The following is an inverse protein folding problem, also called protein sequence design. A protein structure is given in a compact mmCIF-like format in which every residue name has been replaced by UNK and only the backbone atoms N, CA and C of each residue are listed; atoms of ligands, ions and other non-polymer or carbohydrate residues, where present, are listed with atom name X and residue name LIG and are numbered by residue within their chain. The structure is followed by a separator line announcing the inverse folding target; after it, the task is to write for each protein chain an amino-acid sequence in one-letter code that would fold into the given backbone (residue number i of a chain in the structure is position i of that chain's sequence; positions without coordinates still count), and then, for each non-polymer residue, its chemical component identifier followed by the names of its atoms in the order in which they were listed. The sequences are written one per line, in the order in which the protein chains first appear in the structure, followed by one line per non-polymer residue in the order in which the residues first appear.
data_IF_672820844759
#
_entry.id   IF_672820844759
#
_cell.length_a   1.000
_cell.length_b   1.000
_cell.length_c   1.000
_cell.angle_alpha   90.00
_cell.angle_beta   90.00
_cell.angle_gamma   90.00
#
_symmetry.space_group_name_H-M   'P 1'
#
loop_
_entity.id
_entity.type
_entity.pdbx_description
1 polymer ?
#
# COMPACT_ATOMS: atom_id res chain seq x y z
N UNK A 1 6.69 -9.64 33.08
CA UNK A 1 8.26 -10.11 33.12
C UNK A 1 8.53 -8.53 32.23
N UNK A 2 9.67 -8.39 33.01
CA UNK A 2 10.47 -7.27 32.78
C UNK A 2 11.48 -7.30 31.61
N UNK A 3 10.64 -6.77 30.21
CA UNK A 3 11.58 -6.96 29.08
C UNK A 3 12.87 -6.51 28.85
N UNK A 4 13.28 -5.65 30.07
CA UNK A 4 14.33 -4.94 30.30
C UNK A 4 15.57 -5.27 29.98
N UNK A 5 15.86 -7.01 30.03
CA UNK A 5 17.20 -7.72 30.14
C UNK A 5 17.18 -8.69 28.80
N UNK A 6 16.43 -8.38 27.51
CA UNK A 6 16.56 -9.36 27.03
C UNK A 6 17.71 -9.71 26.00
N UNK A 7 18.67 -8.06 25.64
CA UNK A 7 19.87 -8.19 25.22
C UNK A 7 20.51 -7.67 26.24
N UNK A 8 21.86 -7.99 26.58
CA UNK A 8 22.65 -6.89 27.26
C UNK A 8 23.36 -5.90 26.07
N UNK A 9 22.68 -5.93 24.97
CA UNK A 9 23.09 -5.36 23.72
C UNK A 9 23.17 -4.05 23.20
N UNK A 10 23.58 -3.02 23.31
CA UNK A 10 23.72 -1.40 22.61
C UNK A 10 22.11 -1.42 21.96
N UNK A 11 21.30 -1.08 22.47
CA UNK A 11 19.90 -0.78 21.74
C UNK A 11 20.20 0.14 20.32
N UNK A 12 21.08 1.23 20.70
CA UNK A 12 21.20 2.21 20.08
C UNK A 12 22.00 1.70 18.64
N UNK A 13 23.00 0.91 18.76
CA UNK A 13 23.59 0.04 17.78
C UNK A 13 22.48 -0.43 16.54
N UNK A 14 21.77 -1.86 16.94
CA UNK A 14 20.55 -2.09 16.71
C UNK A 14 19.38 -1.44 15.98
N UNK A 15 19.34 -0.17 16.58
CA UNK A 15 18.14 0.74 15.53
C UNK A 15 19.30 1.65 14.66
N UNK A 16 20.27 1.67 14.71
CA UNK A 16 21.43 2.28 13.55
C UNK A 16 21.07 0.94 12.32
N UNK A 17 21.55 0.07 12.95
CA UNK A 17 22.08 -1.05 11.64
C UNK A 17 21.16 -0.96 10.39
N UNK A 18 19.86 -1.16 10.73
CA UNK A 18 18.80 -1.78 9.13
C UNK A 18 18.82 -0.12 8.58
N UNK A 19 19.28 0.87 9.12
CA UNK A 19 19.79 2.12 8.30
C UNK A 19 21.10 2.20 7.40
N UNK A 20 21.63 1.80 8.41
CA UNK A 20 23.22 1.40 7.18
C UNK A 20 23.02 0.15 6.55
N UNK A 21 22.55 -0.75 6.48
CA UNK A 21 21.83 -1.85 5.43
C UNK A 21 21.41 -1.19 4.49
N UNK A 22 20.06 -0.44 4.68
CA UNK A 22 19.47 -0.08 3.83
C UNK A 22 20.06 1.11 2.60
N UNK A 23 20.99 2.03 3.63
CA UNK A 23 21.61 2.67 2.63
C UNK A 23 22.74 2.05 1.89
N UNK A 24 23.88 1.11 2.52
CA UNK A 24 24.46 0.44 1.74
C UNK A 24 23.97 -0.02 0.28
N UNK A 25 22.97 -0.90 0.41
CA UNK A 25 21.74 -0.90 -0.16
C UNK A 25 21.55 -0.07 -1.70
N UNK A 26 21.25 0.79 -1.36
CA UNK A 26 20.73 1.72 -2.15
C UNK A 26 22.11 2.48 -2.89
N UNK A 27 23.50 2.37 -2.40
CA UNK A 27 24.87 2.94 -2.78
C UNK A 27 25.16 1.93 -3.83
N UNK A 28 24.88 0.52 -3.06
CA UNK A 28 25.21 -0.46 -3.97
C UNK A 28 24.72 -0.52 -5.46
N UNK A 29 23.00 -0.17 -4.98
CA UNK A 29 21.89 -0.41 -6.41
C UNK A 29 22.30 0.98 -7.40
N UNK A 30 22.44 2.04 -6.72
CA UNK A 30 22.95 3.70 -7.67
C UNK A 30 24.54 3.21 -8.12
N UNK A 31 25.46 2.87 -7.74
CA UNK A 31 26.58 2.47 -8.71
C UNK A 31 26.70 1.54 -9.42
N UNK A 32 25.70 0.63 -9.51
CA UNK A 32 25.47 -0.71 -10.34
C UNK A 32 24.60 -0.70 -11.59
N UNK A 33 23.77 0.74 -11.57
CA UNK A 33 22.52 1.19 -12.48
C UNK A 33 23.69 1.18 -13.97
N UNK A 34 23.30 0.87 -14.96
CA UNK A 34 23.73 1.18 -16.23
C UNK A 34 23.96 2.29 -16.28
N UNK A 35 22.55 3.04 -16.49
CA UNK A 35 22.48 4.57 -16.64
C UNK A 35 23.98 5.59 -15.59
N UNK A 36 24.45 5.09 -14.92
CA UNK A 36 25.03 6.04 -14.06
C UNK A 36 26.66 5.55 -14.98
N UNK A 37 26.70 4.02 -15.12
CA UNK A 37 27.66 3.64 -15.77
C UNK A 37 28.06 4.42 -17.29
N UNK A 38 26.85 5.29 -17.76
CA UNK A 38 27.69 6.09 -19.16
C UNK A 38 27.23 7.70 -18.66
N UNK A 39 27.32 7.93 -17.21
CA UNK A 39 27.28 9.41 -16.97
C UNK A 39 26.37 10.26 -17.44
N UNK A 40 24.77 9.28 -17.39
CA UNK A 40 23.85 10.45 -17.46
C UNK A 40 23.22 10.70 -16.43
N UNK A 41 23.34 11.46 -16.04
CA UNK A 41 22.43 12.75 -14.35
C UNK A 41 21.76 11.77 -14.53
N UNK A 42 20.36 11.43 -15.44
CA UNK A 42 18.93 10.95 -15.48
C UNK A 42 19.26 9.45 -14.78
N UNK A 43 20.42 9.02 -14.99
CA UNK A 43 20.39 7.25 -14.78
C UNK A 43 19.95 6.80 -13.39
N UNK A 44 19.79 7.90 -12.45
CA UNK A 44 19.40 7.78 -11.14
C UNK A 44 17.75 7.77 -11.04
N UNK A 45 17.44 8.34 -12.42
CA UNK A 45 15.66 8.03 -12.20
C UNK A 45 15.12 7.05 -13.01
N UNK A 46 14.23 5.73 -12.42
CA UNK A 46 14.10 5.18 -13.67
C UNK A 46 12.86 5.59 -13.69
N UNK A 47 12.04 5.12 -15.29
CA UNK A 47 10.88 5.68 -15.56
C UNK A 47 9.74 4.60 -15.58
N UNK A 48 8.85 4.62 -15.24
CA UNK A 48 7.65 3.92 -15.14
C UNK A 48 7.02 4.14 -16.36
N UNK A 49 5.87 3.47 -16.88
CA UNK A 49 5.40 3.55 -17.91
C UNK A 49 3.70 4.65 -17.88
N UNK A 50 3.82 4.95 -16.17
CA UNK A 50 3.05 6.41 -15.90
C UNK A 50 3.78 7.53 -15.83
N UNK A 51 5.04 7.48 -15.54
CA UNK A 51 5.48 8.53 -15.34
C UNK A 51 5.80 9.51 -16.20
N UNK A 52 5.85 9.22 -17.61
CA UNK A 52 5.32 10.43 -18.78
C UNK A 52 4.28 11.08 -18.74
N UNK A 53 2.91 10.37 -18.45
CA UNK A 53 1.63 10.77 -17.83
C UNK A 53 1.76 11.98 -16.83
N UNK A 54 2.78 11.59 -16.30
CA UNK A 54 2.65 12.55 -14.56
C UNK A 54 3.60 13.54 -14.97
N UNK A 55 4.80 13.60 -16.22
CA UNK A 55 5.27 14.36 -16.40
C UNK A 55 4.52 15.67 -17.62
N UNK A 56 3.50 15.29 -18.34
CA UNK A 56 2.43 15.78 -19.03
C UNK A 56 1.99 16.31 -18.38
N UNK A 57 0.94 15.94 -17.65
CA UNK A 57 0.03 16.99 -16.49
C UNK A 57 0.44 17.79 -14.98
N UNK A 58 2.08 17.28 -15.24
CA UNK A 58 2.83 18.26 -14.41
C UNK A 58 2.82 19.66 -15.09
N UNK A 59 3.64 19.52 -16.78
CA UNK A 59 3.66 20.86 -17.50
C UNK A 59 2.45 21.46 -17.47
N UNK A 60 1.12 20.49 -17.59
CA UNK A 60 0.02 21.25 -18.17
C UNK A 60 -0.78 22.05 -16.76
N UNK A 61 -0.42 21.75 -15.80
CA UNK A 61 -0.31 22.45 -14.48
C UNK A 61 0.57 23.64 -14.20
N UNK A 62 1.69 23.48 -14.79
CA UNK A 62 2.59 25.42 -15.07
C UNK A 62 1.96 25.76 -15.92
N UNK A 63 1.63 25.34 -16.81
CA UNK A 63 0.87 26.46 -17.60
C UNK A 63 -0.51 26.76 -17.69
N UNK A 64 -1.11 26.59 -16.38
CA UNK A 64 -2.59 26.88 -15.93
C UNK A 64 -3.45 26.02 -16.69
N UNK A 65 -3.12 24.71 -17.63
CA UNK A 65 -3.92 24.05 -18.33
C UNK A 65 -4.45 22.52 -17.33
N UNK A 66 -5.72 23.20 -17.12
CA UNK A 66 -6.57 22.25 -16.38
C UNK A 66 -7.67 21.41 -17.25
N UNK A 67 -7.45 21.19 -18.37
CA UNK A 67 -8.23 20.65 -19.58
C UNK A 67 -8.52 18.88 -19.18
N UNK A 68 -7.36 18.09 -18.49
CA UNK A 68 -7.28 17.10 -19.08
C UNK A 68 -6.66 16.31 -17.81
N UNK A 69 -6.73 17.26 -16.69
CA UNK A 69 -5.84 16.80 -15.03
C UNK A 69 -6.40 14.99 -14.91
N UNK A 70 -5.58 15.18 -14.09
CA UNK A 70 -6.06 13.42 -13.37
C UNK A 70 -5.92 14.22 -11.56
N UNK A 71 -7.22 14.01 -11.59
CA UNK A 71 -7.21 14.72 -10.15
C UNK A 71 -7.16 13.49 -9.05
N UNK A 72 -6.94 12.29 -9.30
CA UNK A 72 -6.78 11.28 -8.32
C UNK A 72 -5.34 10.81 -8.30
N UNK A 73 -4.41 11.81 -9.01
CA UNK A 73 -3.04 11.39 -8.30
C UNK A 73 -2.28 13.30 -8.70
N UNK A 74 -3.37 14.57 -8.07
CA UNK A 74 -3.25 15.29 -8.16
C UNK A 74 -2.09 15.90 -7.40
N UNK A 75 -2.07 15.39 -5.81
CA UNK A 75 -1.19 15.71 -5.09
C UNK A 75 0.62 15.26 -5.70
N UNK A 76 0.92 14.04 -6.33
CA UNK A 76 2.31 13.56 -6.89
C UNK A 76 2.24 14.65 -8.13
N UNK A 77 1.31 14.89 -8.98
CA UNK A 77 1.83 15.81 -10.56
C UNK A 77 1.34 17.11 -9.90
N UNK A 78 1.51 17.44 -8.35
CA UNK A 78 1.50 18.85 -7.80
C UNK A 78 2.89 18.84 -7.63
N UNK A 79 3.57 17.89 -7.03
CA UNK A 79 4.96 17.67 -6.42
C UNK A 79 5.88 17.94 -7.17
N UNK A 80 5.80 17.19 -8.53
CA UNK A 80 6.21 17.47 -9.91
C UNK A 80 6.22 18.69 -10.48
N UNK A 81 5.18 19.33 -10.45
CA UNK A 81 4.81 20.42 -11.08
C UNK A 81 5.95 21.50 -10.27
N UNK A 82 5.68 21.48 -8.72
CA UNK A 82 6.38 22.49 -8.16
C UNK A 82 8.08 22.27 -8.14
N UNK A 83 8.53 21.07 -8.68
CA UNK A 83 10.07 20.64 -8.63
C UNK A 83 10.67 21.20 -10.05
N UNK A 84 9.86 20.88 -10.94
CA UNK A 84 9.96 21.58 -12.40
C UNK A 84 9.81 23.25 -12.51
N UNK A 85 8.85 23.55 -11.99
CA UNK A 85 8.81 24.99 -11.46
C UNK A 85 9.64 26.12 -10.97
N UNK A 86 10.36 25.29 -10.02
CA UNK A 86 11.37 25.91 -9.51
C UNK A 86 12.56 25.45 -9.79
N UNK A 87 12.70 25.16 -11.14
CA UNK A 87 13.40 24.79 -12.31
C UNK A 87 15.14 23.51 -11.42
N UNK A 88 14.41 22.66 -10.63
CA UNK A 88 14.95 21.49 -9.98
C UNK A 88 15.16 20.45 -10.91
N UNK A 89 16.56 19.47 -10.34
CA UNK A 89 16.28 18.45 -11.10
C UNK A 89 14.86 17.60 -10.64
N UNK A 90 14.46 16.45 -11.38
CA UNK A 90 13.65 15.16 -11.22
C UNK A 90 14.18 14.78 -10.31
N UNK A 91 15.52 13.96 -10.12
CA UNK A 91 16.51 13.62 -8.46
C UNK A 91 15.93 14.28 -7.46
N UNK A 92 15.54 15.47 -7.74
CA UNK A 92 14.67 16.25 -5.97
C UNK A 92 13.60 15.08 -6.26
N UNK A 93 12.49 14.76 -6.37
CA UNK A 93 11.27 14.16 -6.07
C UNK A 93 11.84 12.47 -5.91
N UNK A 94 12.40 11.91 -5.98
CA UNK A 94 13.50 10.71 -5.54
C UNK A 94 14.53 11.10 -4.55
N UNK A 95 14.61 12.18 -4.30
CA UNK A 95 15.20 12.73 -2.83
C UNK A 95 14.43 12.49 -1.75
N UNK A 96 13.69 13.30 -1.93
CA UNK A 96 12.05 13.04 -1.37
C UNK A 96 11.38 11.87 -0.78
N UNK A 97 11.47 10.95 -2.39
CA UNK A 97 10.73 9.69 -1.55
C UNK A 97 11.90 9.03 -0.80
N UNK A 98 13.06 8.78 -0.47
CA UNK A 98 13.83 8.47 -0.04
C UNK A 98 13.75 9.00 1.69
N UNK A 99 13.55 10.21 1.55
CA UNK A 99 13.26 11.06 3.03
C UNK A 99 12.01 10.72 3.65
N UNK A 100 10.92 10.65 3.08
CA UNK A 100 9.87 10.06 3.43
C UNK A 100 9.77 8.66 3.96
N UNK A 101 10.50 8.17 3.13
CA UNK A 101 10.70 6.56 3.62
C UNK A 101 11.65 6.40 5.33
N UNK A 102 12.46 7.28 5.24
CA UNK A 102 13.02 6.89 6.37
C UNK A 102 12.12 7.70 7.94
N UNK A 103 11.09 8.97 7.25
CA UNK A 103 10.67 9.15 8.67
C UNK A 103 9.05 8.65 8.66
N UNK A 104 9.07 7.83 7.63
CA UNK A 104 7.86 6.47 7.60
C UNK A 104 8.22 5.42 8.58
N UNK A 105 9.19 4.79 7.92
CA UNK A 105 10.16 3.89 9.00
C UNK A 105 9.86 3.70 10.26
N UNK A 106 10.34 5.46 10.66
CA UNK A 106 10.98 5.44 12.13
C UNK A 106 9.31 5.77 12.63
N UNK A 107 8.18 5.95 11.68
CA UNK A 107 6.89 6.54 12.74
C UNK A 107 6.46 4.41 12.63
N UNK A 108 6.70 3.83 11.97
CA UNK A 108 6.51 2.22 11.88
C UNK A 108 7.55 1.58 13.08
N UNK A 109 8.46 2.36 13.18
CA UNK A 109 9.22 1.87 14.93
C UNK A 109 8.43 2.05 15.98
N UNK A 110 7.56 3.74 15.80
CA UNK A 110 7.10 4.34 16.79
C UNK A 110 5.82 3.41 16.89
N UNK A 111 5.11 2.84 16.34
CA UNK A 111 3.87 2.42 16.26
C UNK A 111 4.16 0.88 16.86
N UNK A 112 5.03 0.24 16.45
CA UNK A 112 5.00 -1.11 17.05
C UNK A 112 5.70 -0.89 18.51
N UNK A 113 6.71 0.33 18.98
CA UNK A 113 7.02 0.43 20.35
C UNK A 113 6.24 0.67 21.15
N UNK A 114 5.02 1.70 20.97
CA UNK A 114 3.60 1.87 21.33
C UNK A 114 2.46 0.85 21.40
N UNK A 115 2.25 -0.04 20.45
CA UNK A 115 1.64 -1.20 20.90
C UNK A 115 1.91 -2.36 21.57
N UNK A 116 3.38 -2.64 21.23
CA UNK A 116 3.92 -3.67 22.05
C UNK A 116 5.06 -3.19 22.87
N UNK A 117 6.20 -3.10 22.08
CA UNK A 117 7.58 -3.00 22.88
C UNK A 117 8.53 -2.27 21.86
N UNK A 118 9.72 -1.95 21.97
CA UNK A 118 10.83 -1.07 21.44
C UNK A 118 11.37 -2.23 20.47
N UNK A 119 11.52 -3.28 21.21
CA UNK A 119 12.36 -4.69 20.20
C UNK A 119 11.12 -4.74 18.83
N UNK A 120 9.92 -5.56 18.98
CA UNK A 120 8.92 -5.42 18.16
C UNK A 120 9.17 -4.16 16.98
N UNK A 121 9.40 -2.87 17.15
CA UNK A 121 8.90 -2.03 16.32
C UNK A 121 10.50 -1.88 15.64
N UNK A 122 11.46 -2.60 16.39
CA UNK A 122 12.85 -2.62 15.52
C UNK A 122 13.12 -3.46 14.74
N UNK A 123 12.35 -4.88 14.60
CA UNK A 123 12.33 -5.76 14.36
C UNK A 123 11.64 -5.53 12.80
N UNK A 124 10.25 -4.78 13.08
CA UNK A 124 8.94 -4.11 11.97
C UNK A 124 9.92 -3.33 11.03
N UNK A 125 10.45 -2.34 11.59
CA UNK A 125 11.35 -1.31 10.82
C UNK A 125 12.58 -1.71 9.98
N UNK A 126 12.97 -2.96 10.32
CA UNK A 126 14.14 -4.33 9.59
C UNK A 126 13.59 -4.52 8.37
N UNK A 127 12.30 -5.63 8.96
CA UNK A 127 11.42 -5.80 7.98
C UNK A 127 11.29 -4.76 7.01
N UNK A 128 11.27 -4.06 7.38
CA UNK A 128 10.13 -2.69 5.76
C UNK A 128 11.29 -2.27 5.61
N UNK A 129 12.28 -2.33 6.02
CA UNK A 129 14.13 -1.26 5.36
C UNK A 129 14.86 -2.26 4.34
N UNK A 130 14.68 -3.57 4.89
CA UNK A 130 15.19 -4.57 4.75
C UNK A 130 14.32 -5.56 2.91
N UNK A 131 13.07 -5.12 2.95
CA UNK A 131 11.98 -5.55 2.01
C UNK A 131 12.19 -4.69 0.33
N UNK A 132 13.42 -5.24 -0.27
CA UNK A 132 13.79 -4.66 -1.46
C UNK A 132 12.58 -4.67 -2.23
N UNK A 133 11.39 -4.93 -2.92
CA UNK A 133 10.75 -4.77 -3.91
C UNK A 133 9.85 -3.39 -3.59
N UNK A 134 9.69 -2.99 -2.31
CA UNK A 134 9.27 -2.14 -1.50
C UNK A 134 10.24 -0.70 -1.94
N UNK A 135 11.82 -1.17 -1.63
CA UNK A 135 12.57 0.01 -1.75
C UNK A 135 13.24 0.07 -2.72
N UNK A 136 13.06 -0.85 -3.49
CA UNK A 136 13.54 -0.30 -5.42
C UNK A 136 12.40 0.70 -5.65
N UNK A 137 11.20 0.95 -5.11
CA UNK A 137 10.24 1.35 -5.87
C UNK A 137 11.00 2.73 -5.60
N UNK A 138 12.31 3.38 -4.61
CA UNK A 138 12.18 5.02 -4.24
C UNK A 138 12.94 5.31 -5.54
N UNK A 139 13.23 4.45 -6.30
CA UNK A 139 14.08 4.94 -7.64
C UNK A 139 13.06 5.37 -8.83
N UNK A 140 12.13 4.84 -8.75
CA UNK A 140 10.66 5.11 -10.00
C UNK A 140 10.13 6.42 -9.88
N UNK A 141 10.22 7.49 -10.70
CA UNK A 141 9.13 8.66 -10.84
C UNK A 141 7.46 8.20 -11.07
N UNK A 142 7.01 7.60 -9.55
CA UNK A 142 5.70 7.01 -9.73
C UNK A 142 5.38 7.16 -7.95
N UNK A 143 3.70 7.18 -8.10
CA UNK A 143 3.18 7.13 -6.62
C UNK A 143 3.25 6.67 -5.67
N UNK A 144 3.65 5.43 -5.98
CA UNK A 144 3.66 4.39 -5.14
C UNK A 144 4.29 4.06 -3.86
N UNK A 145 5.70 5.03 -4.08
CA UNK A 145 6.37 5.00 -2.83
C UNK A 145 6.06 6.04 -1.56
N UNK A 146 5.97 7.26 -2.16
CA UNK A 146 5.06 8.36 -1.52
C UNK A 146 3.78 7.71 -0.91
N UNK A 147 2.75 6.96 -1.59
CA UNK A 147 1.75 6.52 -1.08
C UNK A 147 2.04 5.71 0.13
N UNK A 148 2.61 4.68 0.49
CA UNK A 148 3.53 3.54 1.20
C UNK A 148 3.52 4.81 2.31
N UNK A 149 4.27 5.56 2.13
CA UNK A 149 5.28 6.52 3.24
C UNK A 149 4.25 7.15 4.09
N UNK A 150 3.50 8.17 2.98
CA UNK A 150 2.68 8.95 3.62
C UNK A 150 1.19 7.94 4.01
N UNK A 151 0.43 6.88 3.81
CA UNK A 151 -0.41 6.48 4.82
C UNK A 151 0.18 5.47 6.01
N UNK A 152 1.79 5.25 5.99
CA UNK A 152 2.52 4.85 7.59
C UNK A 152 2.08 6.32 8.38
N UNK A 153 2.34 7.40 7.95
CA UNK A 153 2.78 8.04 8.42
C UNK A 153 1.28 9.05 9.34
N UNK A 154 0.42 8.85 8.20
CA UNK A 154 -1.39 9.16 8.33
C UNK A 154 -1.60 8.43 9.53
N UNK A 155 -1.43 6.98 9.59
CA UNK A 155 -2.35 6.32 10.27
C UNK A 155 -1.35 6.41 11.82
N UNK A 156 -0.23 6.88 11.78
CA UNK A 156 0.78 6.84 13.12
C UNK A 156 0.14 8.14 13.83
N UNK A 157 -0.30 9.12 12.88
CA UNK A 157 -0.91 10.57 13.44
C UNK A 157 -2.08 10.27 14.12
N UNK A 158 -3.07 9.66 13.31
CA UNK A 158 -4.36 9.56 13.30
C UNK A 158 -4.68 8.59 14.47
N UNK A 159 -3.81 7.51 14.75
CA UNK A 159 -3.90 6.50 16.12
C UNK A 159 -3.19 6.90 17.29
N UNK A 160 -1.92 7.84 17.47
CA UNK A 160 -0.86 8.27 18.08
C UNK A 160 -0.64 9.46 18.37
N UNK A 161 -1.16 10.25 17.64
CA UNK A 161 -0.86 12.23 17.76
C UNK A 161 -2.29 12.72 17.52
N UNK A 162 -3.33 12.12 18.09
CA UNK A 162 -4.53 12.97 17.64
C UNK A 162 -5.04 14.47 17.90
N UNK A 163 -3.95 14.80 18.35
CA UNK A 163 -4.25 16.18 18.94
C UNK A 163 -3.40 16.94 17.82
N UNK A 164 -2.91 16.46 16.74
CA UNK A 164 -2.44 16.91 15.47
C UNK A 164 -3.39 17.30 14.46
N UNK A 165 -4.57 17.72 15.07
CA UNK A 165 -5.25 18.09 13.69
C UNK A 165 -5.30 18.40 12.24
N UNK A 166 -4.68 19.77 12.60
CA UNK A 166 -5.08 20.39 11.32
C UNK A 166 -3.67 19.06 10.37
N UNK A 167 -2.58 18.39 11.06
CA UNK A 167 -1.57 18.18 10.17
C UNK A 167 -1.86 16.78 9.79
N UNK A 168 -3.19 15.99 10.53
CA UNK A 168 -4.06 15.10 10.06
C UNK A 168 -5.15 15.23 9.16
N UNK A 169 -5.16 16.56 9.16
CA UNK A 169 -6.59 17.07 7.89
C UNK A 169 -5.08 17.27 7.02
N UNK A 170 -4.23 17.82 6.65
CA UNK A 170 -3.52 18.26 5.59
C UNK A 170 -3.29 16.97 4.98
N UNK A 171 -2.55 15.57 5.75
CA UNK A 171 -1.98 14.37 5.27
C UNK A 171 -3.40 13.67 4.47
N UNK A 172 -4.61 13.67 4.94
CA UNK A 172 -5.35 13.25 5.07
C UNK A 172 -6.28 13.33 2.87
N UNK A 173 -5.81 15.25 2.96
CA UNK A 173 -5.69 15.26 1.17
C UNK A 173 -4.93 15.11 1.09
N UNK A 174 -3.91 14.94 1.22
CA UNK A 174 -2.37 14.54 0.55
C UNK A 174 -2.47 13.28 -0.17
N UNK A 175 -2.97 12.17 0.83
CA UNK A 175 -3.19 11.01 0.23
C UNK A 175 -4.57 10.61 -0.26
N UNK A 176 -5.35 11.48 -0.11
CA UNK A 176 -6.51 11.46 -1.03
C UNK A 176 -6.18 11.32 -2.51
N UNK A 177 -5.14 12.23 -2.50
CA UNK A 177 -4.95 13.00 -3.82
C UNK A 177 -3.49 12.49 -4.77
N UNK A 178 -3.51 11.14 -3.42
CA UNK A 178 -2.45 10.53 -4.43
C UNK A 178 -2.15 9.62 -5.26
N UNK A 179 -3.56 9.21 -4.98
CA UNK A 179 -4.11 7.83 -5.59
C UNK A 179 -5.25 7.04 -5.81
N UNK A 180 -6.13 6.97 -6.63
CA UNK A 180 -7.09 6.20 -6.19
C UNK A 180 -7.30 5.15 -5.48
N UNK A 181 -6.94 4.32 -4.72
CA UNK A 181 -6.62 3.30 -3.95
C UNK A 181 -6.29 3.91 -2.33
N UNK A 182 -6.25 5.63 -2.33
CA UNK A 182 -6.24 6.16 -1.11
C UNK A 182 -7.38 6.33 -0.39
N UNK A 183 -8.50 5.69 -0.65
CA UNK A 183 -10.05 5.31 -0.25
C UNK A 183 -9.99 4.04 0.58
N UNK A 184 -8.94 3.03 0.16
CA UNK A 184 -9.51 2.04 1.21
C UNK A 184 -8.60 2.15 2.37
N UNK A 185 -7.46 2.72 2.72
CA UNK A 185 -6.55 3.51 3.88
C UNK A 185 -7.90 3.87 4.39
N UNK A 186 -8.09 5.43 3.82
CA UNK A 186 -8.95 5.91 4.84
C UNK A 186 -10.78 5.51 5.03
N UNK A 187 -11.02 4.54 4.16
CA UNK A 187 -12.61 3.52 4.84
C UNK A 187 -11.45 2.77 6.04
N UNK A 188 -11.07 2.29 6.23
CA UNK A 188 -10.54 1.21 7.01
C UNK A 188 -10.28 1.79 8.20
N UNK A 189 -9.24 3.27 8.01
CA UNK A 189 -9.28 3.91 9.69
C UNK A 189 -10.79 4.60 9.66
N UNK A 190 -11.75 4.86 9.30
CA UNK A 190 -12.98 5.74 9.12
C UNK A 190 -13.92 4.40 10.16
N UNK A 191 -13.66 3.08 9.15
CA UNK A 191 -14.32 1.77 9.86
C UNK A 191 -13.70 1.82 11.18
N UNK A 192 -12.70 1.44 11.47
CA UNK A 192 -11.78 1.08 12.69
C UNK A 192 -12.41 2.04 14.08
N UNK A 193 -12.19 3.75 13.73
CA UNK A 193 -12.69 4.61 14.43
C UNK A 193 -14.31 4.46 14.84
N UNK A 194 -15.32 4.46 14.00
CA UNK A 194 -16.54 4.22 14.26
C UNK A 194 -16.80 3.47 15.06
N UNK A 195 -16.28 1.87 14.98
CA UNK A 195 -16.50 0.79 16.48
C UNK A 195 -16.09 0.85 17.26
N UNK A 196 -15.35 2.13 17.72
CA UNK A 196 -14.38 2.55 18.90
C UNK A 196 -15.04 3.94 19.25
N UNK A 197 -15.76 4.28 18.24
CA UNK A 197 -16.19 5.77 18.90
C UNK A 197 -17.25 5.73 20.07
N UNK A 198 -18.12 4.77 20.22
CA UNK A 198 -19.25 4.34 21.17
C UNK A 198 -18.39 4.62 22.74
N UNK A 199 -16.99 4.09 22.60
CA UNK A 199 -16.19 3.92 23.58
C UNK A 199 -14.61 5.05 24.22
N UNK A 200 -14.69 5.98 23.09
CA UNK A 200 -14.21 7.05 23.42
C UNK A 200 -14.30 8.47 22.86
N UNK A 201 -15.03 9.26 23.44
CA UNK A 201 -15.19 10.67 23.15
C UNK A 201 -13.94 11.71 22.30
N UNK A 202 -12.74 11.24 22.49
CA UNK A 202 -11.48 11.68 21.89
C UNK A 202 -11.68 11.29 20.12
N UNK A 203 -11.92 10.11 19.86
CA UNK A 203 -12.52 10.03 18.07
C UNK A 203 -13.61 11.08 17.55
N UNK A 204 -14.29 11.52 18.51
CA UNK A 204 -15.51 12.45 17.46
C UNK A 204 -15.47 13.26 16.53
N UNK A 205 -13.75 13.92 16.77
CA UNK A 205 -13.32 15.33 15.78
C UNK A 205 -12.83 14.30 14.58
N UNK A 206 -12.15 13.53 14.53
CA UNK A 206 -11.48 12.55 13.71
C UNK A 206 -12.74 12.10 12.75
N UNK A 207 -13.44 11.41 13.54
CA UNK A 207 -14.72 10.54 13.33
C UNK A 207 -14.97 11.20 11.87
N UNK A 208 -15.93 13.05 12.57
CA UNK A 208 -16.74 13.12 11.64
C UNK A 208 -15.53 14.11 10.61
N UNK A 209 -14.93 14.24 10.70
CA UNK A 209 -13.38 14.30 9.65
C UNK A 209 -13.33 13.51 8.80
N UNK A 210 -12.86 12.29 8.84
CA UNK A 210 -12.97 11.21 8.38
C UNK A 210 -14.85 10.92 7.58
N UNK A 211 -15.94 10.99 8.01
CA UNK A 211 -16.89 11.11 7.45
C UNK A 211 -17.29 11.85 6.38
N UNK A 212 -16.92 13.40 6.53
CA UNK A 212 -17.10 13.87 5.48
C UNK A 212 -15.99 13.68 4.27
N UNK A 213 -14.63 13.43 4.69
CA UNK A 213 -14.15 13.23 3.29
C UNK A 213 -14.47 12.09 2.99
N UNK A 214 -15.22 10.96 3.25
CA UNK A 214 -15.67 9.91 2.94
C UNK A 214 -16.89 9.66 1.96
N UNK A 215 -17.93 10.44 2.28
CA UNK A 215 -19.18 10.75 2.42
C UNK A 215 -18.77 12.09 0.57
N UNK A 216 -17.94 13.07 1.02
CA UNK A 216 -17.42 13.89 -0.32
C UNK A 216 -16.48 12.70 -1.52
N UNK A 217 -16.25 12.34 -0.89
CA UNK A 217 -15.58 10.86 -1.91
C UNK A 217 -16.41 10.08 -2.70
N UNK A 218 -17.19 9.67 -2.04
CA UNK A 218 -18.55 8.51 -2.62
C UNK A 218 -19.24 9.57 -3.37
N UNK A 219 -19.74 11.22 -3.37
CA UNK A 219 -19.83 11.94 -3.77
C UNK A 219 -19.51 11.99 -5.18
N UNK A 220 -17.97 12.15 -4.67
CA UNK A 220 -17.22 12.37 -6.25
C UNK A 220 -17.55 11.24 -6.75
N UNK A 221 -16.96 10.08 -6.21
CA UNK A 221 -17.28 8.77 -7.14
C UNK A 221 -18.33 8.68 -8.09
N UNK A 222 -19.93 9.07 -7.19
CA UNK A 222 -21.28 8.81 -7.69
C UNK A 222 -21.08 9.93 -8.96
N UNK A 223 -20.42 11.12 -8.31
CA UNK A 223 -20.37 11.83 -9.63
C UNK A 223 -19.70 12.27 -10.97
N UNK A 224 -18.78 10.97 -11.33
CA UNK A 224 -17.98 10.72 -11.63
C UNK A 224 -18.20 9.44 -12.48
N UNK A 225 -19.17 8.77 -11.75
CA UNK A 225 -19.56 7.61 -12.26
C UNK A 225 -21.14 8.07 -12.91
N UNK A 226 -21.76 9.06 -12.66
CA UNK A 226 -23.05 9.29 -13.21
C UNK A 226 -22.61 10.13 -14.40
N UNK A 227 -21.19 10.96 -14.79
CA UNK A 227 -20.56 11.69 -16.13
C UNK A 227 -20.37 10.25 -16.90
N UNK A 228 -19.72 9.57 -16.23
CA UNK A 228 -19.34 8.17 -17.02
C UNK A 228 -19.73 7.19 -17.56
N UNK A 229 -21.09 7.42 -17.10
CA UNK A 229 -22.21 6.39 -17.15
C UNK A 229 -22.29 5.87 -18.15
N UNK A 230 -21.93 5.97 -19.65
CA UNK A 230 -21.65 5.75 -20.62
C UNK A 230 -20.76 4.93 -21.11
N UNK A 231 -19.55 4.79 -19.91
CA UNK A 231 -18.08 3.96 -19.98
C UNK A 231 -18.23 3.11 -18.99
N UNK A 232 -19.31 2.45 -18.13
CA UNK A 232 -19.72 1.42 -17.16
C UNK A 232 -19.34 0.07 -17.98
N UNK A 233 -19.82 -0.15 -19.22
CA UNK A 233 -19.40 -1.18 -19.73
C UNK A 233 -18.85 -1.33 -20.78
N UNK A 234 -18.30 -0.35 -21.20
CA UNK A 234 -16.78 0.05 -22.05
C UNK A 234 -15.66 -0.63 -20.63
N UNK A 235 -15.69 -0.05 -19.44
CA UNK A 235 -15.00 -0.51 -18.59
C UNK A 235 -14.94 -1.81 -18.25
N UNK A 236 -16.03 -2.35 -18.56
CA UNK A 236 -16.03 -3.88 -17.92
C UNK A 236 -15.52 -4.52 -19.63
N UNK A 237 -16.02 -4.05 -20.78
CA UNK A 237 -15.37 -5.05 -22.00
C UNK A 237 -14.04 -4.54 -22.07
N UNK A 238 -13.16 -4.01 -21.22
CA UNK A 238 -11.60 -3.67 -21.63
C UNK A 238 -11.43 -3.66 -20.43
N UNK A 239 -12.25 -4.62 -19.60
CA UNK A 239 -11.65 -5.78 -18.15
C UNK A 239 -11.05 -4.55 -17.49
N UNK A 240 -11.39 -2.94 -16.99
CA UNK A 240 -11.22 -2.23 -15.84
C UNK A 240 -12.08 -2.68 -14.56
N UNK A 241 -13.24 -3.64 -14.76
CA UNK A 241 -13.85 -3.74 -13.95
C UNK A 241 -13.87 -5.60 -13.98
N UNK A 242 -13.54 -6.31 -13.16
CA UNK A 242 -14.08 -8.13 -13.09
C UNK A 242 -12.86 -8.45 -14.27
N UNK A 243 -11.48 -7.30 -14.42
CA UNK A 243 -11.07 -7.59 -15.77
C UNK A 243 -10.21 -8.53 -15.11
N UNK A 244 -9.84 -9.58 -16.69
CA UNK A 244 -8.44 -10.55 -16.36
C UNK A 244 -7.32 -9.72 -16.83
N UNK A 245 -6.48 -9.90 -16.10
CA UNK A 245 -5.03 -9.53 -16.87
C UNK A 245 -4.61 -10.39 -17.67
N UNK A 246 -3.10 -10.30 -18.01
CA UNK A 246 -2.16 -11.53 -18.44
C UNK A 246 -1.82 -12.57 -17.74
N UNK A 247 -1.98 -12.03 -16.55
CA UNK A 247 -1.37 -12.76 -15.13
C UNK A 247 -2.72 -13.83 -14.66
N UNK A 248 -4.07 -13.10 -14.47
CA UNK A 248 -4.90 -14.16 -14.53
C UNK A 248 -4.90 -15.19 -15.45
N UNK A 249 -4.67 -14.48 -16.85
CA UNK A 249 -5.04 -15.88 -17.54
C UNK A 249 -4.24 -17.23 -17.78
N UNK A 250 -3.13 -16.55 -17.19
CA UNK A 250 -2.08 -17.83 -17.19
C UNK A 250 -1.89 -18.89 -15.63
N UNK A 251 -2.88 -18.29 -15.06
CA UNK A 251 -3.63 -19.41 -13.62
C UNK A 251 -5.07 -19.58 -13.67
N UNK A 252 -5.93 -18.78 -14.83
CA UNK A 252 -6.95 -19.13 -14.84
C UNK A 252 -7.21 -19.52 -16.40
N UNK A 253 -6.95 -20.68 -17.41
CA UNK A 253 -6.95 -20.80 -18.61
C UNK A 253 -8.44 -20.34 -19.46
N UNK A 254 -8.23 -20.30 -20.41
CA UNK A 254 -9.00 -19.98 -21.51
C UNK A 254 -10.37 -20.00 -20.53
N UNK A 255 -10.45 -21.82 -20.48
CA UNK A 255 -12.01 -22.55 -19.94
C UNK A 255 -12.39 -21.50 -18.75
N UNK A 256 -11.81 -20.81 -17.82
CA UNK A 256 -12.15 -19.85 -16.80
C UNK A 256 -13.27 -18.58 -17.28
N UNK A 257 -12.69 -18.39 -18.38
CA UNK A 257 -13.67 -17.26 -19.14
C UNK A 257 -14.49 -17.43 -20.41
N UNK A 258 -14.25 -19.06 -20.72
CA UNK A 258 -15.04 -19.64 -21.73
C UNK A 258 -16.93 -19.37 -21.44
N UNK A 259 -17.11 -19.18 -20.30
CA UNK A 259 -18.43 -18.78 -20.21
C UNK A 259 -19.31 -18.12 -20.03
N UNK A 260 -17.93 -16.43 -20.11
CA UNK A 260 -18.96 -15.07 -19.78
C UNK A 260 -19.59 -14.85 -21.03
N UNK A 261 -20.70 -14.00 -20.63
CA UNK A 261 -21.48 -13.24 -21.75
C UNK A 261 -20.61 -12.52 -21.96
N UNK A 262 -21.36 -11.67 -23.12
CA UNK A 262 -20.38 -10.31 -23.76
C UNK A 262 -21.08 -9.47 -22.97
N UNK A 263 -19.82 -8.37 -22.55
CA UNK A 263 -20.43 -7.19 -21.94
C UNK A 263 -21.90 -6.14 -22.31
N UNK A 264 -21.29 -6.19 -23.84
CA UNK A 264 -21.80 -5.60 -24.87
C UNK A 264 -23.33 -5.74 -25.00
N UNK A 265 -23.69 -6.65 -24.67
CA UNK A 265 -25.66 -7.22 -24.76
C UNK A 265 -26.32 -7.05 -23.37
N UNK A 266 -25.75 -6.14 -22.66
CA UNK A 266 -26.22 -5.37 -21.40
C UNK A 266 -26.78 -3.80 -21.51
N UNK A 267 -27.70 -3.33 -20.74
CA UNK A 267 -27.77 -1.91 -20.99
C UNK A 267 -26.34 -1.11 -20.46
N UNK A 268 -26.36 -0.09 -21.04
CA UNK A 268 -25.26 1.07 -20.18
C UNK A 268 -25.30 1.13 -19.05
N UNK A 269 -26.05 0.53 -18.07
CA UNK A 269 -26.57 1.43 -16.80
C UNK A 269 -26.03 0.93 -15.75
N UNK A 270 -26.11 1.03 -14.25
CA UNK A 270 -26.27 -0.14 -13.02
C UNK A 270 -27.14 -0.88 -13.01
N UNK A 271 -28.00 -1.04 -13.71
CA UNK A 271 -29.00 -2.13 -14.04
C UNK A 271 -28.30 -3.56 -15.01
N UNK A 272 -28.10 -3.11 -16.24
CA UNK A 272 -27.28 -4.04 -16.89
C UNK A 272 -26.13 -4.39 -16.19
N UNK A 273 -25.50 -3.63 -15.09
CA UNK A 273 -23.95 -4.18 -14.85
C UNK A 273 -24.33 -4.73 -13.58
N UNK A 274 -25.37 -4.45 -13.25
CA UNK A 274 -26.23 -5.82 -11.74
C UNK A 274 -26.68 -7.01 -12.56
N UNK A 275 -26.91 -6.72 -13.64
CA UNK A 275 -27.63 -7.87 -14.66
C UNK A 275 -26.65 -8.83 -15.10
N UNK A 276 -25.54 -8.37 -15.36
CA UNK A 276 -24.30 -9.12 -16.24
C UNK A 276 -23.52 -9.74 -14.63
N UNK A 277 -23.54 -9.44 -13.71
CA UNK A 277 -22.81 -9.71 -12.67
C UNK A 277 -24.01 -11.03 -12.05
N UNK A 278 -24.97 -10.50 -12.20
CA UNK A 278 -25.70 -12.10 -11.85
C UNK A 278 -25.47 -13.45 -12.72
N UNK A 279 -25.91 -12.76 -14.13
CA UNK A 279 -25.57 -13.98 -14.98
C UNK A 279 -24.55 -14.75 -14.81
N UNK A 280 -23.10 -14.11 -14.76
CA UNK A 280 -21.58 -14.31 -14.35
C UNK A 280 -21.58 -14.89 -13.14
N UNK A 281 -22.43 -14.82 -12.08
CA UNK A 281 -21.62 -14.75 -10.58
C UNK A 281 -20.68 -15.74 -9.99
N UNK A 282 -20.99 -17.14 -10.76
CA UNK A 282 -20.02 -18.14 -10.27
C UNK A 282 -18.24 -17.96 -11.09
N UNK A 283 -18.57 -17.35 -12.29
CA UNK A 283 -17.12 -17.15 -13.14
C UNK A 283 -16.58 -15.86 -12.51
N UNK A 284 -17.53 -14.86 -12.35
CA UNK A 284 -16.95 -13.69 -11.52
C UNK A 284 -16.53 -13.79 -10.45
N UNK A 285 -16.97 -14.67 -9.31
CA UNK A 285 -16.37 -15.39 -8.18
C UNK A 285 -15.22 -15.59 -8.45
N UNK A 286 -15.18 -17.52 -8.95
CA UNK A 286 -13.70 -17.73 -9.22
C UNK A 286 -12.62 -16.99 -9.96
N UNK A 287 -12.59 -15.62 -10.79
CA UNK A 287 -11.85 -14.95 -11.24
C UNK A 287 -10.95 -14.22 -10.11
N UNK A 288 -11.85 -13.97 -8.95
CA UNK A 288 -11.86 -12.95 -8.05
C UNK A 288 -11.12 -13.47 -7.09
N UNK A 289 -11.89 -14.74 -6.75
CA UNK A 289 -11.00 -15.80 -5.76
C UNK A 289 -9.56 -15.86 -6.13
N UNK A 290 -9.11 -16.16 -7.73
CA UNK A 290 -7.59 -16.53 -8.11
C UNK A 290 -6.86 -14.77 -8.38
N UNK A 291 -7.53 -13.67 -8.59
CA UNK A 291 -6.77 -12.47 -8.41
C UNK A 291 -6.78 -12.10 -7.10
N UNK A 292 -7.46 -12.80 -5.85
CA UNK A 292 -7.06 -12.29 -4.06
C UNK A 292 -5.75 -13.11 -4.29
N UNK A 293 -6.10 -15.03 -4.63
CA UNK A 293 -4.49 -15.82 -4.13
C UNK A 293 -3.61 -14.96 -4.92
N UNK A 294 -3.63 -14.36 -6.47
CA UNK A 294 -2.18 -13.60 -7.22
C UNK A 294 -1.67 -12.35 -6.41
N UNK A 295 -2.82 -11.84 -6.11
CA UNK A 295 -2.10 -10.49 -5.28
C UNK A 295 -1.47 -10.97 -3.63
N UNK A 296 -1.71 -11.55 -2.92
CA UNK A 296 -1.32 -12.48 -1.92
C UNK A 296 -0.20 -13.19 -2.14
N UNK A 297 0.04 -13.96 -3.53
CA UNK A 297 0.65 -14.91 -3.61
C UNK A 297 2.37 -14.21 -3.90
N UNK A 298 2.16 -13.08 -4.62
CA UNK A 298 3.45 -11.79 -5.64
C UNK A 298 3.56 -12.37 -6.72
N UNK A 299 3.38 -13.81 -6.66
CA UNK A 299 4.22 -14.67 -8.11
C UNK A 299 3.52 -14.24 -9.24
N UNK A 300 4.33 -14.14 -10.08
CA UNK A 300 4.27 -13.65 -11.92
C UNK A 300 4.62 -14.76 -12.48
N UNK A 301 4.09 -14.73 -13.44
CA UNK A 301 4.63 -15.82 -14.77
C UNK A 301 5.69 -15.53 -15.48
N UNK A 302 5.92 -14.19 -15.32
CA UNK A 302 6.93 -13.11 -16.09
C UNK A 302 8.16 -12.97 -15.30
N UNK A 303 8.17 -13.54 -13.95
CA UNK A 303 9.34 -12.97 -13.32
C UNK A 303 10.28 -14.87 -13.62
N UNK A 304 11.53 -14.42 -13.55
CA UNK A 304 12.28 -15.62 -12.86
C UNK A 304 12.06 -16.72 -11.67
N UNK A 305 12.39 -17.90 -12.04
CA UNK A 305 11.87 -18.93 -10.94
C UNK A 305 12.77 -18.28 -9.55
N UNK A 306 13.75 -18.21 -9.09
CA UNK A 306 14.38 -17.60 -8.38
C UNK A 306 13.56 -16.43 -7.81
N UNK A 307 13.32 -15.25 -8.48
CA UNK A 307 12.81 -14.31 -8.33
C UNK A 307 10.96 -14.41 -7.17
N UNK A 308 10.49 -15.31 -8.56
CA UNK A 308 9.18 -15.72 -7.22
C UNK A 308 9.41 -16.84 -6.10
N UNK A 309 10.52 -17.21 -5.93
CA UNK A 309 10.47 -18.16 -4.69
C UNK A 309 10.93 -16.98 -3.63
N UNK A 310 11.66 -16.38 -4.17
CA UNK A 310 11.89 -15.41 -2.70
C UNK A 310 11.50 -14.10 -2.56
N UNK A 311 9.85 -13.53 -3.37
CA UNK A 311 9.00 -13.13 -2.98
C UNK A 311 8.27 -13.93 -2.09
N UNK A 312 8.06 -15.19 -2.41
CA UNK A 312 7.04 -16.50 -1.58
C UNK A 312 8.05 -16.95 -0.05
N UNK A 313 9.65 -16.86 -0.36
CA UNK A 313 9.99 -17.19 1.06
C UNK A 313 10.03 -15.81 2.46
N UNK A 314 9.61 -14.26 1.38
CA UNK A 314 9.31 -13.08 2.66
C UNK A 314 8.08 -13.09 2.54
N UNK A 315 6.96 -13.12 1.52
CA UNK A 315 5.69 -13.38 2.09
C UNK A 315 4.95 -14.21 2.76
N UNK A 316 5.56 -15.60 2.86
CA UNK A 316 4.86 -16.61 3.55
C UNK A 316 4.52 -16.21 4.88
N UNK A 317 6.26 -16.39 5.34
CA UNK A 317 6.37 -16.47 6.88
C UNK A 317 5.36 -14.91 7.57
N UNK A 318 5.61 -13.85 6.62
CA UNK A 318 4.75 -12.97 7.05
C UNK A 318 3.25 -12.76 7.24
N UNK A 319 2.81 -13.52 6.47
CA UNK A 319 1.41 -13.79 6.44
C UNK A 319 1.14 -14.85 7.70
N UNK A 320 1.64 -16.20 7.58
CA UNK A 320 1.79 -17.19 8.58
C UNK A 320 1.73 -16.62 10.08
N UNK A 321 2.97 -15.44 10.16
CA UNK A 321 3.26 -14.84 11.67
C UNK A 321 2.20 -14.14 12.19
N UNK A 322 1.28 -13.33 10.89
CA UNK A 322 0.37 -12.20 10.81
C UNK A 322 -0.80 -12.92 11.43
N UNK A 323 -1.35 -14.41 10.83
CA UNK A 323 -2.51 -14.86 11.02
C UNK A 323 -2.55 -14.92 12.48
N UNK A 324 -0.92 -15.95 12.67
CA UNK A 324 -0.91 -16.28 14.48
C UNK A 324 -0.74 -15.40 15.07
N UNK A 325 -0.64 -13.87 15.41
CA UNK A 325 -1.40 -12.78 16.18
C UNK A 325 -2.58 -13.05 16.18
N UNK A 326 -3.29 -12.65 14.88
CA UNK A 326 -4.48 -12.51 15.12
C UNK A 326 -5.43 -13.64 15.59
N UNK A 327 -5.06 -14.86 15.54
CA UNK A 327 -5.88 -15.84 15.98
C UNK A 327 -5.61 -16.34 17.62
N UNK A 328 -4.70 -15.62 17.87
CA UNK A 328 -4.27 -15.36 19.62
C UNK A 328 -5.07 -14.37 20.12
N UNK A 329 -5.36 -13.28 19.26
CA UNK A 329 -6.03 -12.25 20.22
C UNK A 329 -7.71 -12.27 20.56
N UNK A 330 -7.55 -12.21 21.83
CA UNK A 330 -9.04 -12.41 22.82
C UNK A 330 -10.03 -10.83 22.83
N UNK A 331 -9.19 -9.57 22.40
CA UNK A 331 -9.81 -8.75 22.75
C UNK A 331 -8.64 -7.28 21.37
N UNK A 332 -9.70 -7.00 20.19
CA UNK A 332 -9.45 -5.84 19.06
C UNK A 332 -9.17 -4.47 19.58
N UNK A 333 -7.99 -3.96 19.81
CA UNK A 333 -7.88 -2.34 19.62
C UNK A 333 -8.13 -1.93 18.20
N UNK A 334 -8.49 -0.25 17.85
CA UNK A 334 -8.69 0.35 17.30
C UNK A 334 -7.66 0.02 15.77
N UNK A 335 -6.49 0.33 16.42
CA UNK A 335 -5.55 -0.32 15.00
C UNK A 335 -5.44 -1.38 14.51
N UNK A 336 -5.67 -2.29 15.49
CA UNK A 336 -6.26 -3.89 14.95
C UNK A 336 -7.15 -4.11 14.00
N UNK A 337 -8.42 -3.57 13.85
CA UNK A 337 -9.55 -3.55 13.35
C UNK A 337 -8.89 -2.67 12.09
N UNK A 338 -7.94 -1.58 11.81
CA UNK A 338 -7.85 -0.80 10.92
C UNK A 338 -7.04 -1.71 9.97
N UNK A 339 -5.97 -2.51 10.61
CA UNK A 339 -5.37 -3.53 9.77
C UNK A 339 -6.09 -4.65 9.18
N UNK A 340 -6.97 -5.09 10.20
CA UNK A 340 -7.70 -6.31 9.39
C UNK A 340 -8.90 -5.73 8.17
N UNK A 341 -8.84 -4.43 8.38
CA UNK A 341 -9.81 -3.82 7.50
C UNK A 341 -9.31 -3.78 6.23
N UNK A 342 -8.16 -3.12 6.60
CA UNK A 342 -7.21 -2.20 5.30
C UNK A 342 -7.19 -3.31 4.33
N UNK A 343 -6.26 -4.66 5.02
CA UNK A 343 -6.16 -6.00 4.43
C UNK A 343 -7.26 -6.66 3.38
N UNK A 344 -8.48 -6.52 4.27
CA UNK A 344 -9.85 -7.31 3.78
C UNK A 344 -10.00 -6.58 3.01
N UNK A 345 -10.39 -5.12 2.70
CA UNK A 345 -11.20 -4.30 2.16
C UNK A 345 -9.91 -4.42 0.53
N UNK A 346 -8.83 -4.24 0.78
CA UNK A 346 -8.14 -4.53 -0.44
C UNK A 346 -7.95 -5.40 -1.25
N UNK A 347 -8.24 -6.37 -0.58
CA UNK A 347 -7.73 -8.24 -1.07
C UNK A 347 -9.16 -7.76 -2.03
N UNK A 348 -10.90 -7.45 -1.27
CA UNK A 348 -12.34 -7.34 -2.08
C UNK A 348 -11.80 -6.29 -3.07
N UNK A 349 -11.53 -5.36 -3.12
CA UNK A 349 -11.25 -4.27 -4.07
C UNK A 349 -10.22 -4.94 -5.28
N UNK A 350 -9.27 -5.46 -4.97
CA UNK A 350 -8.31 -6.12 -6.32
C UNK A 350 -9.32 -7.14 -6.75
N UNK A 351 -9.70 -7.90 -6.08
CA UNK A 351 -10.90 -9.39 -6.81
C UNK A 351 -11.59 -8.78 -7.32
N UNK A 352 -12.44 -7.15 -7.17
CA UNK A 352 -13.49 -6.74 -8.27
C UNK A 352 -13.29 -5.79 -9.54
N UNK A 353 -11.97 -5.54 -8.95
CA UNK A 353 -11.72 -4.86 -10.13
C UNK A 353 -10.11 -5.15 -10.93
N UNK A 354 -9.22 -4.66 -11.67
CA UNK A 354 -7.94 -5.10 -12.02
C UNK A 354 -7.19 -6.14 -11.53
N UNK A 355 -6.43 -6.96 -12.06
CA UNK A 355 -5.06 -7.56 -11.15
C UNK A 355 -4.57 -6.92 -10.90
N UNK A 356 -3.56 -6.76 -9.76
CA UNK A 356 -2.30 -6.71 -9.22
C UNK A 356 -1.28 -7.11 -9.79
N UNK A 357 -1.08 -5.64 -10.87
CA UNK A 357 0.25 -5.77 -11.71
C UNK A 357 1.28 -5.49 -11.05
N UNK A 358 2.46 -6.30 -11.50
CA UNK A 358 3.61 -6.16 -10.55
C UNK A 358 3.73 -5.94 -9.26
N UNK A 359 2.82 -6.57 -8.56
CA UNK A 359 2.55 -6.78 -7.14
C UNK A 359 2.85 -5.40 -6.41
N UNK A 360 2.51 -4.19 -6.89
CA UNK A 360 2.12 -3.11 -7.01
C UNK A 360 1.38 -2.83 -5.61
N UNK A 361 0.31 -3.62 -5.70
CA UNK A 361 -0.91 -3.20 -4.44
C UNK A 361 -0.60 -4.21 -2.82
N UNK A 362 -0.01 -4.72 -3.12
CA UNK A 362 0.33 -5.80 -1.54
C UNK A 362 1.10 -4.72 -0.64
N UNK A 363 2.53 -3.89 -1.34
CA UNK A 363 3.05 -3.57 -0.87
C UNK A 363 2.65 -2.38 0.12
N UNK A 364 1.05 -2.00 -0.54
CA UNK A 364 0.84 -0.73 0.74
C UNK A 364 0.01 -1.20 1.81
N UNK A 365 -0.16 -2.81 2.09
CA UNK A 365 -0.80 -3.10 3.45
C UNK A 365 -0.11 -3.71 4.00
N UNK A 366 1.75 -4.20 3.06
CA UNK A 366 2.82 -4.93 3.81
C UNK A 366 3.28 -4.57 5.08
N UNK A 367 3.20 -3.53 5.03
CA UNK A 367 3.78 -2.61 6.30
C UNK A 367 3.28 -2.84 7.46
N UNK A 368 2.31 -2.90 7.59
CA UNK A 368 1.21 -3.24 8.36
C UNK A 368 1.28 -4.50 8.99
N UNK A 369 1.19 -5.44 7.78
CA UNK A 369 1.26 -6.77 8.47
C UNK A 369 2.57 -7.38 8.80
N UNK A 370 3.52 -6.73 8.40
CA UNK A 370 5.04 -6.72 9.67
C UNK A 370 5.22 -6.22 10.74
N UNK A 371 4.04 -5.19 11.09
CA UNK A 371 4.29 -5.32 12.50
C UNK A 371 3.78 -6.13 13.13
N UNK A 372 2.77 -6.70 12.78
CA UNK A 372 1.90 -7.90 13.72
C UNK A 372 2.58 -9.22 13.34
N UNK A 373 3.37 -9.37 12.40
CA UNK A 373 4.38 -10.47 12.34
C UNK A 373 5.50 -10.48 12.98
N UNK A 374 6.20 -9.56 13.08
CA UNK A 374 7.00 -8.99 14.33
C UNK A 374 6.63 -9.13 15.53
N UNK A 375 5.34 -9.29 16.17
CA UNK A 375 4.92 -9.61 17.69
C UNK A 375 4.94 -10.93 17.64
N UNK A 376 4.36 -11.42 16.77
CA UNK A 376 4.67 -12.90 16.46
C UNK A 376 5.73 -13.75 16.70
N UNK A 377 7.16 -12.88 15.56
CA UNK A 377 8.45 -13.40 15.73
C UNK A 377 9.40 -13.25 17.10
N UNK A 378 9.04 -12.02 17.67
CA UNK A 378 9.61 -11.83 18.90
C UNK A 378 8.94 -12.70 20.21
N UNK A 379 7.65 -13.03 20.22
CA UNK A 379 7.05 -14.39 20.62
C UNK A 379 7.87 -15.56 20.62
N UNK A 380 8.13 -15.87 19.80
CA UNK A 380 8.43 -17.29 19.10
C UNK A 380 10.38 -17.45 20.00
N UNK A 381 10.98 -15.94 19.71
CA UNK A 381 12.32 -15.79 19.84
C UNK A 381 12.37 -15.68 21.84
N UNK A 382 10.94 -14.94 22.35
CA UNK A 382 11.42 -15.15 23.85
C UNK A 382 11.33 -16.99 24.51
N UNK A 383 10.24 -17.23 23.44
CA UNK A 383 10.02 -19.10 23.81
C UNK A 383 11.50 -19.86 23.67
N UNK A 384 12.09 -19.25 22.90
CA UNK A 384 13.07 -20.23 22.41
C UNK A 384 13.87 -19.83 23.64
N UNK A 385 14.21 -18.64 23.91
CA UNK A 385 15.22 -18.13 24.55
C UNK A 385 15.13 -19.07 25.92
N UNK A 386 13.44 -19.14 26.92
CA UNK A 386 13.35 -19.15 27.84
C UNK A 386 13.71 -20.95 28.15
N UNK A 387 13.40 -21.84 26.63
CA UNK A 387 13.86 -22.83 26.57
C UNK A 387 15.55 -23.71 26.66
N UNK A 388 16.05 -22.73 26.08
CA UNK A 388 17.96 -22.85 25.94
C UNK A 388 18.47 -22.29 27.70
N UNK A 389 17.22 -21.41 28.16
CA UNK A 389 18.13 -21.01 29.71
C UNK A 389 17.26 -22.36 30.21
N UNK A 390 16.49 -23.09 30.24
CA UNK A 390 15.67 -24.30 30.91
C UNK A 390 16.59 -25.82 30.66
N UNK A 391 17.60 -25.65 29.99
CA UNK A 391 18.53 -26.99 29.37
C UNK A 391 19.84 -26.09 30.38
N UNK A 392 19.96 -25.20 30.43
CA UNK A 392 21.72 -25.01 31.32
C UNK A 392 21.25 -25.35 32.91
#
# INVERSE_FOLDING_TARGET
MKENNFFNLDFKFFFVTPYLIWLSFIVFYTFNSESIKAGELDGFIKYGNDSSTYLFYAKNLINFDFSNLDIAKLSYITLIAVVMFLKLNLTTVIILQFLTTIISSFCLYLIGKKIFSKWVGLICLSLFLTYLPIQLRNFYLLTEMLFINFSIILTYLVFFKKEKKILILLMTIFVLFLRPQSFLILLSIALSIVLFSKFNKNYNFILKLFIIFFFSFLLLIFTYIGINYYNLTDSLSKGMIWGYSFETNSLCYKECISGLTNPSIYEKNIFGLLLYVKDNFFILTKVSIYKIILYFSGWRPYYSFAHNVFILCFHIPIYFLFCVYFLRLKKFDPFEIFTLFYVLISAIFIGVTFADWSGRYIMYILPFMMLYASKSLFNLLLILKDQLNTKK
#
